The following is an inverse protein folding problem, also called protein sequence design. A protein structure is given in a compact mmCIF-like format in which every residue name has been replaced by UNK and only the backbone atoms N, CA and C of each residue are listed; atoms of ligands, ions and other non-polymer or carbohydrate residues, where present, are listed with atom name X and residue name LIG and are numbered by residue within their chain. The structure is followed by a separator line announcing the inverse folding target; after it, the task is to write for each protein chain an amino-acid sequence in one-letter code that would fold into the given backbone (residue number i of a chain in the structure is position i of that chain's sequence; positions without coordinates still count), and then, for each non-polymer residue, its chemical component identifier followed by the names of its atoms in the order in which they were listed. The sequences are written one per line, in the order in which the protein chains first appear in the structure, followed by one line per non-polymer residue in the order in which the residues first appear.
data_IF_627229449084
#
_entry.id   IF_627229449084
#
_cell.length_a   1.000
_cell.length_b   1.000
_cell.length_c   1.000
_cell.angle_alpha   90.00
_cell.angle_beta   90.00
_cell.angle_gamma   90.00
#
_symmetry.space_group_name_H-M   'P 1'
#
loop_
_entity.id
_entity.type
_entity.pdbx_description
1 polymer ?
#
# COMPACT_ATOMS: atom_id res chain seq x y z
N UNK A 1 -31.43 4.30 -8.09
CA UNK A 1 -30.28 4.05 -6.69
C UNK A 1 -29.02 3.99 -8.22
N UNK A 2 -28.04 5.25 -7.79
CA UNK A 2 -27.04 5.62 -8.35
C UNK A 2 -26.00 4.52 -8.18
N UNK A 3 -25.47 3.52 -8.82
CA UNK A 3 -24.12 3.16 -8.64
C UNK A 3 -23.22 3.62 -7.93
N UNK A 4 -23.01 2.86 -6.63
CA UNK A 4 -21.48 3.25 -5.94
C UNK A 4 -20.63 3.49 -6.82
N UNK A 5 -19.80 4.48 -7.35
CA UNK A 5 -18.18 4.47 -8.46
C UNK A 5 -17.49 4.65 -7.61
N UNK A 6 -16.39 3.12 -7.52
CA UNK A 6 -15.21 2.88 -6.48
C UNK A 6 -14.47 3.69 -7.41
N UNK A 7 -13.64 4.43 -6.98
CA UNK A 7 -12.36 5.09 -7.37
C UNK A 7 -11.31 4.08 -7.84
N UNK A 8 -10.34 4.22 -9.10
CA UNK A 8 -9.58 3.87 -9.16
C UNK A 8 -8.26 3.87 -8.08
N UNK A 9 -7.57 2.78 -7.33
CA UNK A 9 -6.56 2.84 -6.63
C UNK A 9 -5.12 2.54 -7.20
N UNK A 10 -4.34 4.12 -7.25
CA UNK A 10 -2.81 3.51 -7.60
C UNK A 10 -2.25 3.88 -6.05
N UNK A 11 -1.06 2.75 -6.23
CA UNK A 11 0.30 2.89 -5.24
C UNK A 11 1.42 3.29 -5.91
N UNK A 12 2.07 4.03 -5.22
CA UNK A 12 3.35 4.60 -5.90
C UNK A 12 4.37 4.35 -4.68
N UNK A 13 5.17 3.66 -5.19
CA UNK A 13 6.65 3.98 -4.35
C UNK A 13 6.51 3.30 -2.77
N UNK A 14 5.26 2.52 -2.61
CA UNK A 14 4.99 2.16 -1.28
C UNK A 14 6.40 1.16 -0.85
N UNK A 15 7.22 1.59 0.27
CA UNK A 15 7.82 0.83 1.06
C UNK A 15 7.36 1.08 2.48
N UNK A 16 7.34 0.06 2.88
CA UNK A 16 7.38 -0.33 4.33
C UNK A 16 8.23 -1.02 5.19
N UNK A 17 8.83 -0.53 6.11
CA UNK A 17 9.70 -1.05 6.88
C UNK A 17 9.30 -1.19 8.77
N UNK A 18 9.53 -2.61 9.78
CA UNK A 18 9.52 -2.54 10.47
C UNK A 18 11.14 -2.32 11.21
N UNK A 19 11.74 -1.67 12.31
CA UNK A 19 12.46 -1.62 13.16
C UNK A 19 13.61 -1.47 11.83
N UNK A 20 15.11 -2.09 11.68
CA UNK A 20 15.60 -2.34 10.70
C UNK A 20 15.30 -3.31 9.56
N UNK A 21 14.26 -4.20 9.45
CA UNK A 21 14.01 -5.14 8.06
C UNK A 21 12.68 -4.12 7.20
N UNK A 22 12.96 -3.83 6.02
CA UNK A 22 12.10 -3.26 4.88
C UNK A 22 11.33 -4.96 4.88
N UNK A 23 9.57 -4.57 4.76
CA UNK A 23 8.51 -5.52 4.50
C UNK A 23 8.09 -5.50 3.25
N UNK A 24 8.00 -4.19 2.55
CA UNK A 24 7.37 -3.49 1.90
C UNK A 24 8.68 -2.94 0.48
N UNK A 25 9.04 -3.52 -0.48
CA UNK A 25 10.00 -2.92 -1.02
C UNK A 25 9.58 -2.10 -2.64
N UNK A 26 9.49 -0.60 -2.57
CA UNK A 26 8.94 0.31 -3.79
C UNK A 26 7.73 -0.76 -4.46
N UNK A 27 6.37 -0.78 -3.79
CA UNK A 27 5.63 -1.58 -4.30
C UNK A 27 4.72 -0.71 -5.33
N UNK A 28 4.58 -0.84 -6.64
CA UNK A 28 3.92 0.22 -7.48
C UNK A 28 3.13 -1.16 -8.20
N UNK A 29 1.37 -0.54 -7.86
CA UNK A 29 0.37 -1.16 -8.44
C UNK A 29 -0.86 -0.59 -8.56
N UNK A 30 -1.50 -0.91 -9.73
CA UNK A 30 -2.50 0.11 -10.38
C UNK A 30 -3.84 -0.74 -9.92
N UNK A 31 -5.10 -0.78 -9.17
CA UNK A 31 -5.89 -1.37 -8.96
C UNK A 31 -6.86 -0.52 -9.57
N UNK A 32 -7.97 -1.51 -10.89
CA UNK A 32 -8.83 -0.65 -12.22
C UNK A 32 -10.19 -0.90 -10.86
N UNK A 33 -11.01 -0.04 -11.33
CA UNK A 33 -12.08 0.24 -11.37
C UNK A 33 -13.02 -1.48 -11.89
N UNK A 34 -14.12 -1.68 -11.14
CA UNK A 34 -14.70 -3.13 -11.10
C UNK A 34 -13.87 -4.22 -11.11
N UNK A 35 -12.84 -4.01 -10.87
CA UNK A 35 -12.17 -5.40 -10.86
C UNK A 35 -12.03 -6.29 -9.58
N UNK A 36 -11.93 -7.18 -9.21
CA UNK A 36 -11.46 -8.36 -8.28
C UNK A 36 -9.64 -8.62 -8.26
N UNK A 37 -9.54 -8.63 -6.92
CA UNK A 37 -7.64 -8.27 -7.25
C UNK A 37 -7.55 -9.51 -5.93
N UNK A 38 -6.32 -10.83 -6.10
CA UNK A 38 -6.06 -11.30 -5.14
C UNK A 38 -4.87 -11.11 -5.12
N UNK A 39 -4.14 -11.04 -3.63
CA UNK A 39 -2.35 -11.00 -3.40
C UNK A 39 -2.12 -12.59 -2.65
N UNK A 40 -1.26 -12.64 -3.51
CA UNK A 40 -0.56 -14.41 -3.27
C UNK A 40 0.82 -14.09 -3.38
N UNK A 41 1.66 -15.00 -2.51
CA UNK A 41 2.61 -14.93 -2.14
C UNK A 41 3.12 -16.24 -1.02
N UNK A 42 4.36 -16.53 -0.58
CA UNK A 42 4.50 -17.17 0.85
C UNK A 42 4.51 -16.64 1.76
N UNK A 43 4.48 -16.77 3.18
CA UNK A 43 4.38 -16.72 4.32
C UNK A 43 5.39 -15.81 4.53
N UNK A 44 5.56 -14.35 5.44
CA UNK A 44 6.20 -13.45 5.27
C UNK A 44 6.44 -12.44 4.46
N UNK A 45 6.03 -12.62 3.33
CA UNK A 45 5.98 -11.79 1.76
C UNK A 45 5.38 -10.76 1.91
N UNK A 46 5.12 -10.51 2.98
CA UNK A 46 4.34 -8.44 3.39
C UNK A 46 2.85 -8.23 2.71
N UNK A 47 2.22 -9.54 2.45
CA UNK A 47 0.95 -9.20 2.13
C UNK A 47 -0.24 -8.73 3.22
N UNK A 48 0.11 -9.01 4.68
CA UNK A 48 -0.88 -8.62 5.02
C UNK A 48 -0.31 -6.84 5.88
N UNK A 49 0.66 -6.72 5.49
CA UNK A 49 1.34 -5.17 5.59
C UNK A 49 1.06 -4.58 4.54
N UNK A 50 0.99 -4.73 3.01
CA UNK A 50 0.43 -4.12 2.02
C UNK A 50 -1.04 -4.04 2.45
N UNK A 51 -2.02 -4.68 2.92
CA UNK A 51 -3.38 -4.52 3.03
C UNK A 51 -3.72 -3.62 4.04
N UNK A 52 -3.11 -4.08 5.06
CA UNK A 52 -3.28 -2.50 6.21
C UNK A 52 -2.49 -1.12 5.80
N UNK A 53 -1.77 -0.95 5.18
CA UNK A 53 -1.26 -0.17 4.33
C UNK A 53 -1.86 0.79 3.85
N UNK A 54 -2.57 -0.06 2.66
CA UNK A 54 -3.93 0.56 1.40
C UNK A 54 -4.91 0.85 2.36
N UNK A 55 -5.26 0.32 3.83
CA UNK A 55 -6.17 0.22 4.43
C UNK A 55 -6.12 1.30 5.52
N UNK A 56 -5.00 2.27 5.27
CA UNK A 56 -4.78 2.68 6.63
C UNK A 56 -4.49 2.80 7.81
N UNK A 57 -4.55 0.98 8.02
CA UNK A 57 -4.43 0.68 9.65
C UNK A 57 -2.97 0.40 10.36
N UNK A 58 -1.92 0.70 9.46
CA UNK A 58 -0.88 0.77 9.67
C UNK A 58 -0.32 2.60 9.62
N UNK A 59 -0.47 3.01 10.52
CA UNK A 59 0.30 4.69 10.95
C UNK A 59 1.69 4.44 9.73
N UNK A 60 1.85 5.12 9.34
CA UNK A 60 3.35 5.49 8.89
C UNK A 60 3.91 6.48 9.80
N UNK A 61 4.79 6.53 10.26
CA UNK A 61 5.98 8.07 10.44
C UNK A 61 6.25 8.11 9.17
N UNK A 62 5.87 8.84 8.36
CA UNK A 62 6.49 9.86 7.61
C UNK A 62 7.57 10.39 8.02
N UNK A 63 8.85 9.50 7.84
CA UNK A 63 9.90 10.66 7.48
C UNK A 63 9.58 11.65 6.33
N UNK A 64 9.01 12.69 6.54
CA UNK A 64 9.05 14.04 6.03
C UNK A 64 10.11 14.98 6.34
N UNK A 65 11.12 14.08 5.28
CA UNK A 65 12.20 15.09 4.70
C UNK A 65 11.55 16.46 4.31
N UNK A 66 11.39 17.08 4.87
CA UNK A 66 11.14 18.64 4.54
C UNK A 66 12.78 19.02 4.49
N UNK A 67 12.60 19.21 2.80
CA UNK A 67 13.82 20.79 2.30
C UNK A 67 13.39 21.77 2.41
N UNK A 68 13.63 22.15 3.54
CA UNK A 68 13.69 24.05 3.75
C UNK A 68 14.84 24.67 2.62
N UNK A 69 14.93 25.15 1.66
CA UNK A 69 15.28 26.51 1.00
C UNK A 69 14.93 27.48 0.77
#
# INVERSE_FOLDING_TARGET
MEAIDFPEVKVHNLSCSFESNEVLHNININFEKNKFYSILGPNGSGKTTLLKKLGKTLESEEKNHFYRK
#
